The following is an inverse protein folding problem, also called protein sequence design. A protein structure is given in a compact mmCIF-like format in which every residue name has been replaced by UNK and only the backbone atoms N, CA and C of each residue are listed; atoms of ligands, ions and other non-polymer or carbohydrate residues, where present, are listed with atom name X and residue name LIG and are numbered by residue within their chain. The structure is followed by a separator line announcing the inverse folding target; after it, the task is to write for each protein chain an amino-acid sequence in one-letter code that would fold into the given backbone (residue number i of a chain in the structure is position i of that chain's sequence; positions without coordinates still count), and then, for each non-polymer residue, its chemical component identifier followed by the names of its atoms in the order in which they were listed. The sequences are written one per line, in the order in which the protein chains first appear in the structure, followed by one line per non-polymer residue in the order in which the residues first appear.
data_IF_380670335108
#
_entry.id   IF_380670335108
#
_cell.length_a   1.000
_cell.length_b   1.000
_cell.length_c   1.000
_cell.angle_alpha   90.00
_cell.angle_beta   90.00
_cell.angle_gamma   90.00
#
_symmetry.space_group_name_H-M   'P 1'
#
loop_
_entity.id
_entity.type
_entity.pdbx_description
1 polymer ?
#
# COMPACT_ATOMS: atom_id res chain seq x y z
N UNK A 1 9.82 20.57 13.02
CA UNK A 1 8.61 20.11 12.37
C UNK A 1 7.98 18.80 12.49
N UNK A 2 8.11 17.69 12.98
CA UNK A 2 7.40 16.36 13.39
C UNK A 2 6.19 16.80 14.27
N UNK A 3 6.54 17.25 15.45
CA UNK A 3 5.81 17.66 17.19
C UNK A 3 4.78 18.29 16.13
N UNK A 4 4.89 19.49 14.96
CA UNK A 4 3.64 20.30 14.71
C UNK A 4 2.40 19.50 13.81
N UNK A 5 3.50 18.23 12.84
CA UNK A 5 2.79 17.54 12.20
C UNK A 5 1.49 16.62 12.90
N UNK A 6 2.18 15.58 13.71
CA UNK A 6 1.92 14.83 15.31
C UNK A 6 0.63 15.57 15.91
N UNK A 7 0.39 17.03 16.20
CA UNK A 7 -0.44 17.58 16.73
C UNK A 7 -1.51 17.92 15.44
N UNK A 8 -1.09 18.10 14.69
CA UNK A 8 -2.33 17.66 13.16
C UNK A 8 -2.92 17.16 13.15
N UNK A 9 -1.94 15.28 12.91
CA UNK A 9 -2.94 14.18 12.70
C UNK A 9 -3.45 13.85 13.98
N UNK A 10 -3.28 14.22 16.06
CA UNK A 10 -3.90 13.89 16.41
C UNK A 10 -5.06 15.09 16.41
N UNK A 11 -5.67 15.77 16.16
CA UNK A 11 -7.06 16.79 15.93
C UNK A 11 -7.76 16.22 14.70
N UNK A 12 -7.30 15.44 14.02
CA UNK A 12 -8.04 14.99 12.68
C UNK A 12 -9.17 14.13 13.21
N UNK A 13 -10.77 14.05 12.54
CA UNK A 13 -11.57 13.61 13.11
C UNK A 13 -11.51 12.02 12.15
N UNK A 14 -12.56 10.95 12.38
CA UNK A 14 -12.35 9.84 11.68
C UNK A 14 -12.30 9.80 9.97
N UNK A 15 -12.98 10.71 9.68
CA UNK A 15 -13.62 11.57 8.21
C UNK A 15 -11.89 11.74 7.76
N UNK A 16 -11.75 12.60 8.13
CA UNK A 16 -10.60 13.18 7.56
C UNK A 16 -9.66 12.56 7.54
N UNK A 17 -9.03 11.38 8.30
CA UNK A 17 -8.13 10.62 8.78
C UNK A 17 -8.29 9.69 7.11
N UNK A 18 -9.30 9.32 6.93
CA UNK A 18 -10.19 8.32 6.37
C UNK A 18 -9.78 9.09 4.85
N UNK A 19 -10.46 10.48 4.64
CA UNK A 19 -10.23 10.77 3.34
C UNK A 19 -8.78 11.02 3.27
N UNK A 20 -7.81 11.44 4.13
CA UNK A 20 -6.69 11.20 4.06
C UNK A 20 -5.69 10.21 3.45
N UNK A 21 -5.89 8.93 3.94
CA UNK A 21 -5.71 7.70 3.62
C UNK A 21 -5.80 6.93 2.31
N UNK A 22 -7.19 7.95 1.95
CA UNK A 22 -7.74 7.38 0.52
C UNK A 22 -7.65 8.77 -0.58
N UNK A 23 -6.94 9.88 0.19
CA UNK A 23 -6.32 10.79 -0.94
C UNK A 23 -4.58 10.20 -1.14
N UNK A 24 -4.20 9.87 0.24
CA UNK A 24 -2.75 9.15 -0.57
C UNK A 24 -2.84 7.81 -1.24
N UNK A 25 -3.78 7.05 -1.05
CA UNK A 25 -4.01 5.77 -1.89
C UNK A 25 -3.88 6.49 -3.53
N UNK A 26 -4.37 7.27 -3.75
CA UNK A 26 -4.07 8.17 -4.88
C UNK A 26 -2.87 8.22 -5.72
N UNK A 27 -2.29 8.86 -4.56
CA UNK A 27 -0.83 9.49 -4.72
C UNK A 27 0.10 8.02 -4.74
N UNK A 28 -0.12 7.14 -4.01
CA UNK A 28 0.39 5.68 -4.25
C UNK A 28 0.36 5.17 -5.04
N UNK A 29 -0.86 4.85 -6.13
CA UNK A 29 -1.56 4.33 -7.10
C UNK A 29 -0.95 4.96 -8.16
N UNK A 30 -0.72 6.52 -8.19
CA UNK A 30 -0.57 7.26 -9.46
C UNK A 30 1.34 6.76 -9.84
N UNK A 31 2.17 6.23 -8.56
CA UNK A 31 3.34 6.34 -8.43
C UNK A 31 3.67 4.84 -9.26
N UNK A 32 2.91 3.86 -8.54
CA UNK A 32 2.77 2.54 -8.99
C UNK A 32 2.53 2.36 -10.30
N UNK A 33 1.22 3.19 -10.95
CA UNK A 33 1.11 3.05 -12.53
C UNK A 33 2.11 3.44 -12.88
N UNK A 34 3.13 4.36 -12.85
CA UNK A 34 4.06 5.06 -13.18
C UNK A 34 5.28 3.78 -13.61
N UNK A 35 5.27 3.27 -12.69
CA UNK A 35 6.54 2.45 -11.98
C UNK A 35 6.06 1.26 -13.43
N UNK A 36 4.86 0.60 -13.28
CA UNK A 36 4.29 -0.52 -13.84
C UNK A 36 4.54 -0.16 -15.38
N UNK A 37 3.87 0.45 -15.82
CA UNK A 37 3.29 1.16 -17.52
C UNK A 37 4.82 1.94 -17.79
N UNK A 38 4.93 2.95 -17.30
CA UNK A 38 5.84 3.94 -17.66
C UNK A 38 7.58 3.34 -17.93
N UNK A 39 7.73 2.38 -16.91
CA UNK A 39 8.78 1.98 -16.81
C UNK A 39 8.88 0.44 -17.09
N UNK A 40 7.79 -0.53 -16.84
CA UNK A 40 7.82 -1.68 -17.37
C UNK A 40 7.98 -2.23 -15.89
N UNK A 41 7.92 -2.07 -15.39
CA UNK A 41 8.67 -2.78 -13.78
C UNK A 41 7.11 -3.83 -13.38
N UNK A 42 7.55 -4.94 -12.96
CA UNK A 42 6.54 -6.23 -12.58
C UNK A 42 7.40 -6.55 -11.67
N UNK A 43 6.48 -6.84 -10.18
CA UNK A 43 7.04 -7.10 -9.14
C UNK A 43 7.29 -8.88 -9.41
N UNK A 44 6.33 -9.74 -9.97
CA UNK A 44 6.93 -11.02 -10.56
C UNK A 44 8.41 -11.20 -10.79
N UNK A 45 8.60 -10.41 -11.87
CA UNK A 45 10.09 -10.71 -12.65
C UNK A 45 10.95 -9.93 -11.53
N UNK A 46 11.00 -8.46 -11.36
CA UNK A 46 12.00 -7.25 -10.79
C UNK A 46 12.10 -7.90 -9.46
N UNK A 47 11.12 -8.50 -8.44
CA UNK A 47 11.21 -8.57 -6.79
C UNK A 47 11.28 -10.35 -6.75
N UNK A 48 11.80 -11.45 -7.63
CA UNK A 48 11.42 -12.39 -7.88
C UNK A 48 13.03 -13.33 -6.76
N UNK A 49 13.72 -12.49 -6.69
CA UNK A 49 15.09 -12.34 -5.56
C UNK A 49 14.65 -12.38 -4.20
N UNK A 50 14.03 -11.64 -3.95
CA UNK A 50 12.76 -11.64 -2.94
C UNK A 50 11.91 -12.56 -2.28
N UNK A 51 11.98 -13.77 -3.04
CA UNK A 51 11.25 -14.58 -3.23
C UNK A 51 11.85 -15.96 -2.15
N UNK A 52 13.04 -15.65 -2.30
CA UNK A 52 14.27 -16.67 -1.77
C UNK A 52 13.74 -16.34 0.17
N UNK A 53 13.76 -15.05 0.00
CA UNK A 53 13.73 -14.73 1.78
C UNK A 53 12.15 -14.65 2.19
N UNK A 54 11.33 -14.70 1.24
CA UNK A 54 10.43 -14.69 1.47
C UNK A 54 9.44 -15.88 2.13
N UNK A 55 10.49 -17.14 2.04
CA UNK A 55 9.62 -18.15 1.41
C UNK A 55 9.05 -18.64 0.53
N UNK A 56 8.89 -18.07 -0.81
CA UNK A 56 8.06 -17.67 -1.89
C UNK A 56 6.88 -16.86 -1.28
N UNK A 57 6.93 -16.36 -0.55
CA UNK A 57 5.37 -15.30 -0.26
C UNK A 57 5.55 -14.32 -1.37
N UNK A 58 4.86 -13.53 -2.09
CA UNK A 58 4.49 -12.45 -2.88
C UNK A 58 4.29 -11.30 -1.45
N UNK A 59 4.83 -10.46 -1.11
CA UNK A 59 4.62 -9.13 -0.18
C UNK A 59 4.09 -8.08 -1.09
N UNK A 60 2.81 -7.98 -1.02
CA UNK A 60 2.06 -7.17 -1.52
C UNK A 60 2.05 -5.72 -0.06
N UNK A 61 1.50 -4.46 -0.70
CA UNK A 61 2.12 -3.30 0.54
C UNK A 61 0.36 -2.91 1.23
N UNK A 62 -0.13 -4.02 0.59
CA UNK A 62 -2.06 -3.98 1.28
C UNK A 62 -1.90 -4.52 2.64
N UNK A 63 -0.35 -5.53 2.59
CA UNK A 63 -0.17 -6.86 3.48
C UNK A 63 0.10 -5.82 4.93
N UNK A 64 1.45 -5.07 4.41
CA UNK A 64 1.98 -4.15 5.26
C UNK A 64 0.64 -2.96 5.60
N UNK A 65 -0.08 -2.82 4.92
CA UNK A 65 -1.12 -1.76 5.15
C UNK A 65 -2.09 -2.43 6.39
N UNK A 66 -2.44 -3.42 6.18
CA UNK A 66 -3.32 -4.72 7.36
C UNK A 66 -2.63 -4.79 8.52
N UNK A 67 -1.50 -5.18 8.46
CA UNK A 67 -0.55 -5.34 9.66
C UNK A 67 -0.19 -3.88 10.46
N UNK A 68 -0.49 -2.97 9.84
CA UNK A 68 -0.35 -1.24 10.49
C UNK A 68 -1.49 -0.68 11.34
N UNK A 69 -2.62 -1.52 10.23
CA UNK A 69 -4.15 -0.47 10.94
C UNK A 69 -3.88 -1.31 12.70
N UNK A 70 -4.17 -2.26 13.32
CA UNK A 70 -4.08 -2.61 14.71
C UNK A 70 -2.37 -2.39 15.22
N UNK A 71 -1.31 -2.19 14.51
CA UNK A 71 -0.50 -2.15 15.05
C UNK A 71 -0.28 -0.07 15.09
N UNK A 72 -1.13 0.26 15.24
CA UNK A 72 -1.31 1.58 15.35
C UNK A 72 -1.75 1.89 16.23
N UNK A 73 -2.27 1.07 16.65
CA UNK A 73 -2.84 1.49 18.23
C UNK A 73 -1.78 1.33 19.34
N UNK A 74 -0.38 0.90 19.49
CA UNK A 74 0.52 0.60 19.76
C UNK A 74 1.30 2.65 20.14
N UNK A 75 0.90 3.20 19.28
CA UNK A 75 1.07 4.44 19.46
C UNK A 75 0.20 6.05 19.93
N UNK A 76 0.69 6.65 20.36
CA UNK A 76 0.17 7.77 20.83
C UNK A 76 -0.48 8.67 19.68
N UNK A 77 -1.69 9.10 20.07
CA UNK A 77 -2.89 9.48 18.69
C UNK A 77 -2.54 10.17 18.14
N UNK A 78 -1.64 11.03 18.01
CA UNK A 78 -0.79 12.00 16.65
C UNK A 78 -0.03 10.60 15.52
N UNK A 79 0.83 9.83 16.09
CA UNK A 79 1.26 8.92 15.60
C UNK A 79 0.48 7.83 15.23
N UNK A 80 -0.63 7.41 15.73
CA UNK A 80 -1.83 6.54 15.68
C UNK A 80 -2.48 6.71 14.27
N UNK A 81 -2.69 8.40 14.11
CA UNK A 81 -3.71 8.57 13.14
C UNK A 81 -2.80 8.71 11.55
N UNK A 82 -1.51 8.97 12.09
CA UNK A 82 -0.45 9.24 10.83
C UNK A 82 -0.30 7.54 10.03
N UNK A 83 -0.25 6.65 11.14
CA UNK A 83 -0.27 5.61 10.71
C UNK A 83 -1.18 4.71 10.26
N UNK A 84 -2.47 5.25 11.04
CA UNK A 84 -3.75 4.81 9.71
C UNK A 84 -4.37 5.70 8.63
N UNK A 85 -3.38 6.68 8.53
CA UNK A 85 -3.57 7.43 7.23
C UNK A 85 -2.82 6.44 6.11
N UNK A 86 -1.50 6.29 6.09
CA UNK A 86 -0.76 5.29 5.72
C UNK A 86 -1.25 4.21 5.83
N UNK A 87 -1.67 3.09 6.47
CA UNK A 87 -2.06 1.80 6.31
C UNK A 87 -3.51 1.71 5.50
N UNK A 88 -4.62 3.02 5.38
CA UNK A 88 -5.53 3.09 4.25
C UNK A 88 -4.87 3.39 3.11
N UNK A 89 -3.74 4.22 3.14
CA UNK A 89 -3.43 4.53 1.72
C UNK A 89 -2.73 3.29 1.50
N UNK A 90 -2.09 2.29 1.96
CA UNK A 90 -1.13 1.03 1.42
C UNK A 90 -2.53 -0.11 1.04
N UNK A 91 -3.75 0.41 1.84
CA UNK A 91 -4.70 -1.06 1.37
C UNK A 91 -5.05 -0.54 0.18
N UNK A 92 -5.99 0.45 0.18
CA UNK A 92 -6.69 0.58 -0.79
C UNK A 92 -6.14 0.81 -2.22
N UNK A 93 -4.41 1.60 -2.28
CA UNK A 93 -3.98 1.58 -3.42
C UNK A 93 -3.31 0.20 -3.62
N UNK A 94 -3.11 -1.11 -3.17
CA UNK A 94 -3.07 -2.42 -3.48
C UNK A 94 -4.10 -2.65 -4.09
N UNK A 95 -5.68 -2.75 -3.58
CA UNK A 95 -6.53 -3.08 -4.04
C UNK A 95 -7.13 -2.37 -5.21
N UNK A 96 -6.69 -1.39 -5.43
CA UNK A 96 -7.04 -0.51 -6.70
C UNK A 96 -6.15 -1.09 -7.66
N UNK A 97 -4.81 -1.15 -7.47
CA UNK A 97 -4.19 -1.62 -8.71
C UNK A 97 -3.77 -2.75 -8.96
N UNK A 98 -4.32 -4.01 -8.43
CA UNK A 98 -4.67 -5.24 -8.67
C UNK A 98 -6.00 -5.46 -9.59
N UNK A 99 -7.20 -4.80 -8.80
CA UNK A 99 -8.76 -5.47 -9.26
C UNK A 99 -9.09 -4.34 -9.56
N UNK A 100 -8.68 -3.07 -10.41
CA UNK A 100 -9.05 -1.97 -10.65
C UNK A 100 -8.25 -2.01 -12.05
N UNK A 101 -6.71 -1.37 -11.70
CA UNK A 101 -6.21 -0.95 -12.83
C UNK A 101 -5.26 -1.96 -13.51
N UNK A 102 -4.79 -3.36 -12.94
CA UNK A 102 -4.12 -4.07 -13.41
C UNK A 102 -5.11 -5.22 -14.27
N UNK A 103 -6.52 -5.36 -13.40
CA UNK A 103 -7.50 -6.01 -14.42
C UNK A 103 -7.62 -5.12 -15.41
N UNK A 104 -8.23 -3.76 -15.59
CA UNK A 104 -8.69 -3.11 -16.98
C UNK A 104 -7.65 -3.12 -18.09
N UNK A 105 -6.15 -3.31 -17.60
CA UNK A 105 -5.27 -2.83 -18.66
C UNK A 105 -4.84 -4.30 -19.04
N UNK A 106 -4.73 -5.05 -18.19
CA UNK A 106 -3.98 -6.39 -18.50
C UNK A 106 -5.28 -7.79 -18.65
N UNK A 107 -6.20 -7.56 -18.06
CA UNK A 107 -6.93 -8.79 -18.43
C UNK A 107 -6.80 -9.36 -16.94
N UNK A 108 -6.16 -9.21 -15.91
CA UNK A 108 -5.78 -10.68 -14.86
C UNK A 108 -5.20 -9.32 -13.57
N UNK A 109 -5.71 -9.34 -12.50
CA UNK A 109 -5.12 -8.75 -10.93
C UNK A 109 -4.15 -9.11 -11.31
N UNK A 110 -3.36 -10.24 -11.23
CA UNK A 110 -1.89 -10.45 -11.37
C UNK A 110 -1.71 -10.28 -9.41
N UNK A 111 -2.94 -10.27 -8.53
CA UNK A 111 -2.88 -10.89 -7.55
C UNK A 111 -2.20 -12.23 -6.42
N UNK A 112 -1.14 -13.06 -7.00
CA UNK A 112 -0.38 -14.05 -6.60
C UNK A 112 -0.19 -13.61 -5.21
N UNK A 113 -0.37 -14.90 -4.07
CA UNK A 113 0.20 -15.04 -3.11
C UNK A 113 1.42 -15.26 -3.00
N UNK A 114 1.78 -16.23 -4.05
CA UNK A 114 3.16 -17.08 -3.71
C UNK A 114 3.89 -16.39 -5.64
N UNK A 115 4.63 -16.25 -5.41
CA UNK A 115 5.79 -16.46 -6.74
C UNK A 115 5.76 -17.24 -7.64
N UNK A 116 4.95 -16.81 -8.68
CA UNK A 116 5.08 -18.05 -9.94
C UNK A 116 6.24 -18.88 -10.41
N UNK A 117 6.28 -19.76 -10.52
CA UNK A 117 7.81 -20.83 -10.53
C UNK A 117 8.03 -20.76 -12.23
N UNK A 118 7.52 -20.03 -12.87
CA UNK A 118 7.61 -19.14 -14.10
C UNK A 118 6.90 -17.87 -14.35
N UNK A 119 8.21 -16.74 -14.66
CA UNK A 119 7.74 -15.79 -15.68
C UNK A 119 6.37 -15.79 -16.60
#
# INVERSE_FOLDING_TARGET
MPKKLLTLCAAMSRRQILASGLLLAIVIETITVILRFGFALQSTRDTAALGAFTLGLRVHHGYIGLLLVPLAWCFPLGLRHAVWIIAIGLIFSDLAHHFIVLWYFTGSPQFDFVYPTRP
#
